data_IF_534641817385
#
_entry.id   IF_534641817385
#
_cell.length_a   1.000
_cell.length_b   1.000
_cell.length_c   1.000
_cell.angle_alpha   90.00
_cell.angle_beta   90.00
_cell.angle_gamma   90.00
#
_symmetry.space_group_name_H-M   'P 1'
#
loop_
_entity.id
_entity.type
_entity.pdbx_description
1 polymer ?
#
# COMPACT_ATOMS: atom_id res chain seq x y z
N UNK A 1 -28.14 -11.49 -1.16
CA UNK A 1 -27.97 -12.84 -1.82
C UNK A 1 -27.25 -14.06 -1.24
N UNK A 2 -25.73 -13.60 -1.60
CA UNK A 2 -24.63 -14.64 -1.10
C UNK A 2 -24.67 -14.99 0.53
N UNK A 3 -24.93 -13.91 1.15
CA UNK A 3 -25.15 -13.73 2.45
C UNK A 3 -26.33 -14.83 3.19
N UNK A 4 -27.07 -14.38 2.23
CA UNK A 4 -28.62 -15.56 2.73
C UNK A 4 -28.13 -17.12 2.39
N UNK A 5 -27.73 -17.41 1.24
CA UNK A 5 -26.85 -18.68 0.75
C UNK A 5 -26.12 -19.57 1.64
N UNK A 6 -25.33 -18.81 1.85
CA UNK A 6 -24.33 -19.30 3.00
C UNK A 6 -25.27 -19.92 4.72
N UNK A 7 -25.69 -18.50 5.38
CA UNK A 7 -26.87 -18.75 5.91
C UNK A 7 -27.31 -20.24 6.08
N UNK A 8 -28.24 -19.90 5.42
CA UNK A 8 -29.44 -21.33 4.52
C UNK A 8 -27.95 -22.47 4.56
N UNK A 9 -27.21 -22.70 4.81
CA UNK A 9 -25.65 -23.95 4.57
C UNK A 9 -25.79 -24.31 6.54
N UNK A 10 -26.08 -23.20 7.27
CA UNK A 10 -26.17 -23.18 8.35
C UNK A 10 -25.09 -22.73 9.06
N UNK A 11 -24.13 -21.76 8.59
CA UNK A 11 -23.23 -20.84 8.71
C UNK A 11 -23.76 -19.34 9.80
N UNK A 12 -22.97 -18.99 10.89
CA UNK A 12 -23.23 -17.77 11.11
C UNK A 12 -22.35 -17.04 10.26
N UNK A 13 -22.42 -15.64 9.76
CA UNK A 13 -21.41 -14.67 9.05
C UNK A 13 -21.67 -13.19 9.95
N UNK A 14 -20.26 -13.11 10.42
CA UNK A 14 -19.83 -12.15 10.73
C UNK A 14 -19.21 -10.93 9.45
N UNK A 15 -18.77 -9.83 9.93
CA UNK A 15 -18.21 -9.14 8.67
C UNK A 15 -17.82 -8.09 9.61
N UNK A 16 -16.11 -7.62 9.09
CA UNK A 16 -16.30 -5.76 9.43
C UNK A 16 -14.90 -5.28 8.52
N UNK A 17 -14.54 -4.22 8.56
CA UNK A 17 -13.93 -3.62 7.77
C UNK A 17 -12.30 -2.88 8.63
N UNK A 18 -11.29 -3.99 8.02
CA UNK A 18 -9.58 -3.82 9.01
C UNK A 18 -8.99 -2.95 7.94
N UNK A 19 -8.33 -1.91 8.82
CA UNK A 19 -7.34 -1.12 8.17
C UNK A 19 -6.42 -1.10 8.49
N UNK A 20 -4.95 -1.71 7.41
CA UNK A 20 -3.86 -2.46 7.68
C UNK A 20 -3.11 -1.35 8.35
N UNK A 21 -3.36 -0.10 8.08
CA UNK A 21 -2.07 0.68 8.88
C UNK A 21 -2.04 0.45 10.80
N UNK A 22 -3.09 -0.29 11.21
CA UNK A 22 -3.41 -0.38 12.61
C UNK A 22 -2.92 -1.75 12.85
N UNK A 23 -1.99 -2.07 12.17
CA UNK A 23 -1.56 -3.62 12.11
C UNK A 23 -0.10 -3.30 11.67
N UNK A 24 1.18 -2.17 12.32
CA UNK A 24 2.31 -2.10 11.87
C UNK A 24 2.42 -2.67 10.28
N UNK A 25 1.47 -1.68 9.68
CA UNK A 25 1.82 -2.11 8.17
C UNK A 25 1.74 -0.22 7.83
N UNK A 26 2.87 0.29 6.90
CA UNK A 26 2.85 1.70 6.36
C UNK A 26 1.97 1.82 5.38
N UNK A 27 0.92 1.39 5.63
CA UNK A 27 -0.37 0.99 4.07
C UNK A 27 -1.49 1.07 4.83
N UNK A 28 -2.02 2.19 4.11
CA UNK A 28 -3.81 2.55 4.40
C UNK A 28 -4.60 1.68 3.73
N UNK A 29 -4.78 0.50 4.23
CA UNK A 29 -5.58 -0.78 3.35
C UNK A 29 -6.58 -1.25 3.69
N UNK A 30 -7.82 -0.59 3.70
CA UNK A 30 -9.21 -0.81 4.18
C UNK A 30 -9.78 -2.02 3.28
N UNK A 31 -9.71 -3.49 4.07
CA UNK A 31 -10.90 -4.28 3.56
C UNK A 31 -12.04 -5.37 3.89
N UNK A 32 -12.90 -5.35 3.56
CA UNK A 32 -14.27 -6.22 4.29
C UNK A 32 -13.31 -7.49 4.70
N UNK A 33 -13.74 -8.33 5.75
CA UNK A 33 -12.89 -9.25 6.09
C UNK A 33 -14.81 -10.18 6.24
N UNK A 34 -14.90 -11.01 6.00
CA UNK A 34 -16.21 -12.26 6.70
C UNK A 34 -15.24 -13.42 6.94
N UNK A 35 -16.01 -13.40 8.36
CA UNK A 35 -15.73 -15.05 9.06
C UNK A 35 -17.15 -15.90 8.77
N UNK A 36 -17.48 -16.95 8.64
CA UNK A 36 -18.41 -17.83 8.56
C UNK A 36 -18.03 -19.17 9.51
N UNK A 37 -19.00 -19.31 10.90
CA UNK A 37 -18.45 -19.98 11.43
C UNK A 37 -19.91 -21.27 11.90
N UNK A 38 -19.94 -22.53 11.60
CA UNK A 38 -20.97 -23.30 11.68
C UNK A 38 -21.65 -23.64 12.80
N UNK A 39 -21.47 -23.46 14.31
CA UNK A 39 -21.80 -23.86 15.08
C UNK A 39 -21.56 -22.53 15.91
N UNK A 40 -21.23 -21.27 16.16
CA UNK A 40 -21.55 -20.00 16.67
C UNK A 40 -21.37 -18.72 15.79
N UNK A 41 -21.56 -18.17 16.14
CA UNK A 41 -21.46 -16.58 15.35
C UNK A 41 -19.20 -15.76 16.45
N UNK A 42 -18.98 -15.54 15.00
CA UNK A 42 -17.59 -14.64 15.42
C UNK A 42 -17.85 -13.35 16.12
N UNK A 43 -17.99 -12.46 16.62
CA UNK A 43 -17.69 -11.04 17.16
C UNK A 43 -16.69 -10.40 17.19
N UNK A 44 -16.26 -9.77 16.05
CA UNK A 44 -14.75 -8.99 15.41
C UNK A 44 -14.72 -7.91 17.00
N UNK A 45 -13.20 -7.89 17.47
CA UNK A 45 -13.01 -6.76 18.22
C UNK A 45 -13.34 -5.54 17.95
N UNK A 46 -13.65 -4.20 18.88
CA UNK A 46 -14.17 -3.44 18.89
C UNK A 46 -13.29 -2.44 18.25
N UNK A 47 -12.27 -3.09 18.85
CA UNK A 47 -10.54 -2.26 18.84
C UNK A 47 -9.59 -2.89 17.77
N UNK A 48 -9.08 -2.17 16.84
CA UNK A 48 -8.02 -2.22 16.03
C UNK A 48 -6.39 -2.57 17.15
N UNK A 49 -6.02 -3.59 17.11
CA UNK A 49 -4.45 -3.52 18.06
C UNK A 49 -3.41 -2.43 18.12
N UNK A 50 -3.28 -1.45 17.27
CA UNK A 50 -2.20 -0.20 17.12
C UNK A 50 -3.06 1.01 17.07
N UNK A 51 -2.35 1.71 17.71
CA UNK A 51 -2.87 3.44 17.29
C UNK A 51 -1.84 3.96 16.58
N UNK A 52 -0.48 3.66 17.01
CA UNK A 52 0.44 4.21 16.37
C UNK A 52 0.73 3.83 14.70
N UNK A 53 0.69 4.76 13.97
CA UNK A 53 0.83 4.50 13.01
C UNK A 53 2.21 4.61 12.09
N UNK A 54 2.99 3.62 11.31
CA UNK A 54 4.24 3.15 10.92
C UNK A 54 4.33 3.84 9.47
N UNK A 55 5.18 5.33 9.61
CA UNK A 55 5.24 5.73 7.88
C UNK A 55 5.76 5.21 7.12
N UNK A 56 5.72 4.94 5.44
CA UNK A 56 6.10 4.59 4.65
C UNK A 56 7.74 4.87 4.39
N UNK A 57 8.12 5.97 4.39
CA UNK A 57 9.64 5.98 5.05
C UNK A 57 10.14 4.88 5.77
N UNK A 58 10.08 4.43 6.73
CA UNK A 58 10.08 3.20 7.23
C UNK A 58 11.02 2.12 6.47
N UNK A 59 10.07 1.63 5.10
CA UNK A 59 10.51 0.77 4.12
C UNK A 59 10.97 1.23 2.96
N UNK A 60 11.23 2.95 2.93
CA UNK A 60 11.92 3.22 1.51
C UNK A 60 13.12 3.12 1.70
N UNK A 61 14.45 3.03 0.39
CA UNK A 61 15.27 2.73 0.53
C UNK A 61 15.51 4.49 -0.46
N UNK A 62 15.89 5.29 0.25
CA UNK A 62 16.22 7.00 -0.25
C UNK A 62 17.50 6.74 -0.40
N UNK A 63 18.54 5.80 -0.66
CA UNK A 63 19.75 6.20 -1.29
C UNK A 63 19.67 5.25 -2.27
N UNK A 64 19.16 4.13 -2.48
CA UNK A 64 19.46 3.22 -3.29
C UNK A 64 17.61 3.24 -4.75
N UNK A 65 18.26 2.20 -5.56
CA UNK A 65 16.93 2.51 -6.83
C UNK A 65 17.62 3.36 -7.92
N UNK A 66 16.57 3.51 -8.78
CA UNK A 66 17.14 3.85 -10.47
C UNK A 66 15.91 5.20 -10.23
N UNK A 67 16.38 6.17 -9.85
CA UNK A 67 16.47 7.27 -10.09
C UNK A 67 16.55 8.06 -11.57
N UNK A 68 15.54 8.91 -11.74
CA UNK A 68 15.61 9.67 -13.05
C UNK A 68 15.37 11.24 -13.10
N UNK A 69 15.92 12.01 -13.44
CA UNK A 69 15.46 13.64 -13.50
C UNK A 69 14.07 13.99 -13.60
N UNK A 70 13.28 15.10 -13.15
CA UNK A 70 12.70 15.27 -13.37
C UNK A 70 11.83 16.66 -14.24
N UNK A 71 13.02 17.22 -14.55
CA UNK A 71 13.67 18.23 -15.82
C UNK A 71 13.84 17.38 -17.23
N UNK A 72 12.84 17.63 -18.44
CA UNK A 72 12.71 17.19 -19.61
C UNK A 72 13.75 17.05 -20.18
N UNK A 73 14.88 18.30 -20.27
CA UNK A 73 16.30 17.77 -21.28
C UNK A 73 16.96 16.92 -20.39
N UNK A 74 16.95 17.02 -19.07
CA UNK A 74 18.20 16.22 -18.06
C UNK A 74 17.41 14.32 -18.48
N UNK A 75 16.04 14.28 -18.81
CA UNK A 75 15.48 13.51 -18.91
C UNK A 75 15.96 12.30 -20.42
N UNK A 76 15.99 13.45 -21.62
CA UNK A 76 16.06 13.55 -22.61
C UNK A 76 17.67 12.79 -22.59
N UNK A 77 18.19 13.78 -21.99
CA UNK A 77 19.82 13.00 -21.52
C UNK A 77 20.45 11.50 -21.08
N UNK A 78 19.53 11.31 -20.61
CA UNK A 78 19.70 9.78 -19.80
C UNK A 78 18.65 8.62 -20.42
N UNK A 79 18.06 9.06 -21.49
CA UNK A 79 17.51 8.21 -22.65
C UNK A 79 16.17 8.30 -22.10
N UNK A 80 15.31 9.07 -21.17
CA UNK A 80 14.01 9.26 -20.66
C UNK A 80 12.91 10.24 -21.83
N UNK A 81 11.40 9.74 -21.40
CA UNK A 81 10.55 10.53 -22.17
C UNK A 81 10.31 11.44 -21.49
N UNK A 82 10.08 13.05 -22.14
CA UNK A 82 9.42 13.86 -21.43
C UNK A 82 8.28 13.12 -20.52
N UNK A 83 8.42 14.27 -19.38
CA UNK A 83 6.74 14.27 -18.27
C UNK A 83 5.82 14.64 -19.23
N UNK A 84 4.74 14.29 -18.66
CA UNK A 84 3.36 14.26 -18.95
C UNK A 84 3.17 15.61 -18.36
N UNK A 85 2.20 16.59 -19.03
CA UNK A 85 1.99 18.02 -18.10
C UNK A 85 1.45 17.39 -16.75
N UNK A 86 0.49 16.89 -16.60
CA UNK A 86 -0.43 16.39 -15.50
C UNK A 86 0.96 15.94 -14.49
N UNK A 87 1.98 15.63 -14.79
CA UNK A 87 3.18 14.92 -14.12
C UNK A 87 4.04 16.23 -13.39
N UNK A 88 4.00 17.23 -14.22
CA UNK A 88 4.91 18.39 -14.28
C UNK A 88 4.25 19.40 -12.81
N UNK A 89 2.93 19.20 -13.09
CA UNK A 89 1.90 20.04 -12.54
C UNK A 89 2.59 19.43 -11.02
N UNK A 90 1.99 17.85 -10.84
CA UNK A 90 2.00 17.43 -9.25
C UNK A 90 3.45 17.32 -8.74
N UNK A 91 4.49 17.52 -9.64
CA UNK A 91 5.69 17.68 -9.02
C UNK A 91 5.70 18.64 -8.26
N UNK A 92 5.64 20.16 -9.23
CA UNK A 92 5.50 21.86 -8.64
C UNK A 92 4.51 21.88 -7.95
N UNK A 93 3.41 21.24 -7.58
CA UNK A 93 2.91 20.95 -6.55
C UNK A 93 3.27 20.68 -5.24
N UNK A 94 3.85 19.11 -5.26
CA UNK A 94 4.35 19.04 -4.23
C UNK A 94 5.60 19.81 -3.65
N UNK A 95 6.38 19.87 -5.31
CA UNK A 95 8.10 21.06 -4.00
C UNK A 95 6.83 22.36 -3.49
N UNK A 96 5.83 23.12 -4.19
CA UNK A 96 5.81 23.86 -3.05
C UNK A 96 5.06 23.37 -1.80
N UNK A 97 4.59 22.12 -1.23
CA UNK A 97 4.21 22.39 -0.29
C UNK A 97 4.93 21.13 0.54
N UNK A 98 6.28 20.36 0.02
CA UNK A 98 7.23 19.91 0.94
C UNK A 98 8.40 20.59 1.53
N UNK A 99 8.72 21.44 -0.25
CA UNK A 99 10.13 21.99 -0.28
C UNK A 99 11.09 20.68 -0.97
N UNK A 100 12.49 20.81 -0.03
CA UNK A 100 13.26 19.56 -0.26
C UNK A 100 13.10 18.33 0.49
N UNK A 101 11.96 18.19 1.58
CA UNK A 101 11.53 16.62 1.61
C UNK A 101 11.27 15.94 0.73
N UNK A 102 11.27 14.48 0.73
CA UNK A 102 10.98 13.35 -0.04
C UNK A 102 9.63 13.70 0.13
N UNK A 103 8.68 13.37 -1.16
CA UNK A 103 7.47 13.29 -0.95
C UNK A 103 6.74 12.23 -2.30
N UNK A 104 5.47 11.43 -1.66
CA UNK A 104 4.98 11.06 -3.06
C UNK A 104 3.51 11.57 -3.48
N UNK A 105 3.51 11.18 -5.09
CA UNK A 105 2.38 11.36 -5.64
C UNK A 105 1.53 10.20 -6.03
N UNK A 106 0.47 9.77 -5.75
CA UNK A 106 -0.08 8.11 -6.89
C UNK A 106 -0.21 9.23 -8.80
N UNK A 107 -0.51 8.12 -9.74
CA UNK A 107 -0.77 8.32 -10.84
C UNK A 107 -2.13 8.20 -11.22
N UNK A 108 -3.34 8.01 -10.37
CA UNK A 108 -4.50 7.98 -10.34
C UNK A 108 -5.39 9.44 -9.37
N UNK A 109 -6.57 9.62 -9.74
CA UNK A 109 -7.35 10.47 -8.95
C UNK A 109 -6.94 11.89 -9.68
N UNK A 110 -7.66 12.77 -8.84
CA UNK A 110 -7.37 14.26 -8.95
C UNK A 110 -6.48 15.12 -8.24
N UNK A 111 -6.12 14.47 -6.97
CA UNK A 111 -5.08 15.31 -5.92
C UNK A 111 -3.79 15.44 -6.59
N UNK A 112 -3.58 16.74 -6.77
CA UNK A 112 -2.06 17.46 -7.33
C UNK A 112 -1.19 17.29 -6.15
N UNK A 113 -1.52 17.72 -5.11
CA UNK A 113 -0.78 18.00 -4.49
C UNK A 113 0.03 17.30 -3.17
N UNK A 114 0.25 15.99 -3.94
CA UNK A 114 1.60 14.86 -3.15
C UNK A 114 1.00 14.95 -1.51
N UNK A 115 1.79 13.67 -1.50
CA UNK A 115 1.66 13.06 0.03
C UNK A 115 3.24 13.18 1.13
N UNK A 116 3.19 13.13 2.39
CA UNK A 116 4.51 12.99 2.84
C UNK A 116 4.84 11.60 2.59
N UNK A 117 5.90 11.35 3.13
CA UNK A 117 6.36 9.88 3.31
C UNK A 117 6.45 9.26 4.85
N UNK A 118 6.28 10.87 5.99
CA UNK A 118 6.26 10.82 7.03
C UNK A 118 4.40 9.77 8.09
N UNK A 119 3.84 9.31 6.81
CA UNK A 119 2.59 8.91 6.98
C UNK A 119 2.88 7.62 5.98
N UNK A 120 1.70 6.61 6.77
CA UNK A 120 1.52 5.35 5.70
C UNK A 120 1.11 5.95 4.37
N UNK A 121 1.34 5.19 3.49
CA UNK A 121 0.97 5.64 2.17
C UNK A 121 -0.51 5.15 2.00
N UNK A 122 -1.04 5.12 0.91
CA UNK A 122 -2.13 5.25 0.27
C UNK A 122 -2.12 3.31 -0.06
N UNK A 123 -3.54 3.02 -0.24
CA UNK A 123 -3.77 1.44 -0.71
C UNK A 123 -2.85 1.17 -2.16
N UNK A 124 -2.12 0.18 -1.69
CA UNK A 124 -0.62 -0.55 -2.93
C UNK A 124 -2.04 -1.21 -4.12
N UNK A 125 -1.99 -0.90 -5.05
CA UNK A 125 -2.41 -1.49 -6.37
C UNK A 125 -2.16 -2.14 -6.90
N UNK A 126 -2.17 -2.95 -7.90
CA UNK A 126 -1.75 -4.22 -8.89
C UNK A 126 -1.02 -3.34 -10.36
N UNK A 127 -0.65 -2.30 -9.75
CA UNK A 127 -0.16 -1.10 -10.94
C UNK A 127 0.81 -0.56 -9.93
N UNK A 128 1.95 0.12 -10.98
CA UNK A 128 2.87 1.04 -10.53
C UNK A 128 2.26 2.64 -10.59
N UNK A 129 1.40 2.58 -9.64
CA UNK A 129 0.95 4.14 -9.13
C UNK A 129 1.49 5.23 -8.54
N UNK A 130 2.43 4.79 -7.50
CA UNK A 130 3.54 5.94 -6.74
C UNK A 130 4.77 6.42 -7.26
N UNK A 131 4.49 7.85 -7.46
CA UNK A 131 5.50 8.02 -7.92
C UNK A 131 6.63 8.91 -6.42
N UNK A 132 7.95 8.60 -6.27
CA UNK A 132 8.46 9.14 -4.91
C UNK A 132 9.75 10.29 -5.95
N UNK A 133 9.34 11.73 -5.08
CA UNK A 133 10.44 12.86 -5.50
C UNK A 133 10.90 13.13 -4.50
N UNK A 134 12.63 12.99 -5.02
CA UNK A 134 13.46 14.08 -3.80
C UNK A 134 14.65 15.03 -4.48
N UNK A 135 14.27 16.08 -4.37
CA UNK A 135 14.54 17.09 -5.36
C UNK A 135 14.52 17.11 -6.45
N UNK A 136 15.69 16.75 -7.38
CA UNK A 136 15.13 17.23 -9.01
C UNK A 136 15.24 15.87 -9.39
N UNK A 137 14.67 14.35 -8.62
CA UNK A 137 14.87 13.15 -8.74
C UNK A 137 13.50 12.50 -8.75
N UNK A 138 13.31 11.39 -9.51
CA UNK A 138 11.94 10.66 -9.16
C UNK A 138 11.90 8.87 -9.67
N UNK A 139 11.59 8.52 -8.68
CA UNK A 139 10.92 7.04 -8.84
C UNK A 139 10.22 6.09 -9.05
N UNK A 140 9.73 5.22 -9.19
CA UNK A 140 8.79 4.07 -8.69
C UNK A 140 8.78 3.66 -7.31
N UNK A 141 7.90 2.92 -6.80
CA UNK A 141 8.25 2.35 -5.41
C UNK A 141 9.11 0.97 -6.05
N UNK A 142 10.36 0.36 -5.76
CA UNK A 142 10.61 -0.74 -5.86
C UNK A 142 10.16 -1.88 -5.70
N UNK A 143 10.37 -3.48 -6.08
CA UNK A 143 9.18 -4.60 -5.86
C UNK A 143 9.73 -4.78 -4.35
N UNK A 144 11.05 -4.25 -3.79
CA UNK A 144 11.05 -5.02 -2.09
C UNK A 144 10.58 -3.17 -1.52
N UNK A 145 10.04 -2.36 -1.72
CA UNK A 145 9.63 -1.24 -1.16
C UNK A 145 8.21 -1.78 -1.08
N UNK A 146 7.93 -2.10 -2.26
CA UNK A 146 6.05 -2.40 -2.14
C UNK A 146 5.71 -3.82 -1.18
N UNK A 147 6.95 -4.98 -1.35
CA UNK A 147 6.76 -5.93 -0.37
C UNK A 147 6.57 -5.39 1.07
N UNK A 148 7.36 -4.85 1.22
CA UNK A 148 8.01 -4.50 3.08
C UNK A 148 6.45 -3.36 3.38
N UNK A 149 6.06 -2.95 2.11
CA UNK A 149 4.98 -1.92 2.61
C UNK A 149 3.46 -2.87 2.55
N UNK A 150 3.35 -3.79 1.83
CA UNK A 150 2.66 -4.91 2.21
C UNK A 150 2.77 -6.09 3.48
N UNK A 151 3.72 -5.68 4.40
CA UNK A 151 3.92 -6.63 5.08
C UNK A 151 5.04 -7.60 5.06
N UNK A 152 5.18 -8.25 4.13
CA UNK A 152 5.81 -9.27 3.49
C UNK A 152 7.44 -9.30 4.07
N UNK A 153 7.74 -9.93 4.61
CA UNK A 153 9.63 -10.44 5.04
C UNK A 153 10.26 -10.46 3.88
N UNK A 154 11.36 -10.04 4.27
CA UNK A 154 12.33 -9.96 3.47
C UNK A 154 12.77 -11.31 1.96
N UNK A 155 12.81 -12.18 3.06
CA UNK A 155 12.86 -13.73 2.60
C UNK A 155 11.85 -13.82 1.60
N UNK A 156 10.31 -13.40 1.73
CA UNK A 156 9.67 -13.77 1.50
C UNK A 156 9.83 -13.97 -0.70
N UNK A 157 9.60 -15.01 -1.13
CA UNK A 157 10.13 -15.55 -2.35
C UNK A 157 9.07 -15.44 -3.52
N UNK A 158 9.72 -13.93 -4.36
CA UNK A 158 8.56 -13.04 -4.94
C UNK A 158 8.99 -14.02 -6.59
N UNK A 159 8.38 -13.83 -8.21
CA UNK A 159 8.69 -14.82 -9.14
C UNK A 159 10.22 -13.77 -9.51
N UNK A 160 10.98 -12.87 -9.36
CA UNK A 160 11.87 -11.95 -9.77
C UNK A 160 11.07 -11.05 -11.41
N UNK A 161 10.11 -11.37 -11.32
CA UNK A 161 9.56 -10.29 -12.79
C UNK A 161 8.57 -9.09 -11.91
N UNK A 162 9.63 -7.62 -11.87
CA UNK A 162 9.34 -6.94 -10.93
C UNK A 162 6.99 -6.65 -11.21
N UNK A 163 6.80 -6.68 -12.53
CA UNK A 163 5.65 -6.02 -12.61
C UNK A 163 4.47 -6.68 -12.20
N UNK A 164 4.95 -8.47 -12.14
CA UNK A 164 4.03 -9.81 -11.83
C UNK A 164 4.19 -9.61 -10.11
N UNK A 165 5.37 -9.19 -9.81
CA UNK A 165 5.25 -9.48 -8.36
C UNK A 165 4.49 -8.43 -7.86
N UNK A 166 4.89 -7.08 -7.87
CA UNK A 166 3.78 -5.99 -7.42
C UNK A 166 2.37 -5.87 -8.12
N UNK A 167 2.05 -7.03 -8.84
CA UNK A 167 0.72 -7.40 -9.08
C UNK A 167 -0.01 -8.30 -8.36
N UNK A 168 1.43 -9.41 -7.88
CA UNK A 168 0.35 -10.22 -6.65
C UNK A 168 0.42 -9.77 -5.59
N UNK A 169 1.47 -8.77 -5.76
CA UNK A 169 1.31 -7.88 -3.70
C UNK A 169 0.30 -7.34 -3.92
N UNK A 170 0.38 -6.35 -4.76
CA UNK A 170 -1.31 -5.64 -4.79
C UNK A 170 -2.24 -6.52 -4.56
N UNK A 171 -2.48 -7.41 -5.03
CA UNK A 171 -3.83 -8.32 -5.01
C UNK A 171 -3.82 -9.26 -3.14
N UNK A 172 -2.18 -9.13 -2.33
CA UNK A 172 -2.30 -10.08 -1.61
C UNK A 172 -3.07 -9.02 -0.60
N UNK A 173 -3.51 -10.42 0.33
CA UNK A 173 -3.95 -9.83 2.20
C UNK A 173 -2.69 -9.52 3.07
N UNK A 174 -2.47 -8.44 3.56
CA UNK A 174 -1.51 -8.30 4.61
C UNK A 174 -1.66 -9.55 5.74
N UNK A 175 -0.39 -9.98 5.60
CA UNK A 175 -0.01 -11.28 6.36
C UNK A 175 -0.43 -10.80 7.79
N UNK A 176 -0.35 -9.62 8.57
CA UNK A 176 -0.24 -9.00 10.04
C UNK A 176 -1.72 -8.74 10.16
N UNK A 177 -2.55 -8.51 9.12
CA UNK A 177 -3.95 -8.71 9.65
C UNK A 177 -4.52 -10.08 9.40
N UNK A 178 -4.12 -11.25 8.24
CA UNK A 178 -4.61 -12.27 8.40
C UNK A 178 -4.28 -13.16 9.78
N UNK A 179 -3.08 -13.01 10.61
CA UNK A 179 -2.68 -13.91 11.37
C UNK A 179 -3.49 -13.37 12.70
N UNK A 180 -3.40 -12.12 12.81
CA UNK A 180 -4.36 -11.75 13.69
C UNK A 180 -6.08 -11.76 13.61
N UNK A 181 -6.49 -11.81 12.63
CA UNK A 181 -7.28 -12.25 12.65
C UNK A 181 -7.97 -13.84 12.76
N UNK A 182 -7.13 -14.76 12.16
CA UNK A 182 -7.39 -16.31 12.14
C UNK A 182 -7.18 -16.80 13.66
N UNK A 183 -6.16 -16.16 14.40
CA UNK A 183 -5.63 -16.08 15.81
C UNK A 183 -7.06 -15.71 16.85
N UNK A 184 -7.67 -14.68 16.45
CA UNK A 184 -9.08 -14.05 17.18
C UNK A 184 -9.76 -15.35 16.75
N UNK A 185 -10.18 -15.92 15.57
CA UNK A 185 -11.36 -17.15 14.98
C UNK A 185 -10.77 -18.15 16.15
N UNK A 186 -9.35 -18.61 15.98
CA UNK A 186 -8.95 -19.88 16.84
C UNK A 186 -9.43 -19.74 18.34
N UNK A 187 -9.21 -18.50 18.95
CA UNK A 187 -9.56 -18.11 20.40
C UNK A 187 -11.01 -18.82 20.73
N UNK A 188 -12.44 -18.07 19.72
CA UNK A 188 -13.56 -17.90 19.75
C UNK A 188 -13.70 -19.65 19.07
N UNK A 189 -13.20 -20.23 18.82
CA UNK A 189 -13.58 -22.03 18.27
C UNK A 189 -13.31 -22.95 19.10
#
# INVERSE_FOLDING_TARGET
MWEAAIKALGYHVSYSVLDAQYFHIPQMRKRIFIVCMRNRSFEFPDTQPHKDLVPIRSVLDLEGGVWAPTEDHARIAVGKRPLAENTKIRIAAGRKRFGDKVFYYPYFGSNLNGFTVDAPIWTITTRDRYCLVQGDQMRILNTAEVRAAMGFPPDYRLSGKSKMDKFLLGNAVVPAVATWLIRKVMEAA
#
